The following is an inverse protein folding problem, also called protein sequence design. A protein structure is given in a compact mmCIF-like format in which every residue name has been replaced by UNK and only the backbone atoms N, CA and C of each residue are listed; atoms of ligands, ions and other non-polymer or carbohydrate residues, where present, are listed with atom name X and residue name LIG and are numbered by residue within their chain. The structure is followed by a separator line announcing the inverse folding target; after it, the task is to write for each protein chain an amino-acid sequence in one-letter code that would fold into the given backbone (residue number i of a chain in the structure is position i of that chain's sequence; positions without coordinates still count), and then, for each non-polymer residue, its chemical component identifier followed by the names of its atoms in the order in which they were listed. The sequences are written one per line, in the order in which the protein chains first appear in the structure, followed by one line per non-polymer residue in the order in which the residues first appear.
data_IF_272621643143
#
_entry.id   IF_272621643143
#
_cell.length_a   1.000
_cell.length_b   1.000
_cell.length_c   1.000
_cell.angle_alpha   90.00
_cell.angle_beta   90.00
_cell.angle_gamma   90.00
#
_symmetry.space_group_name_H-M   'P 1'
#
loop_
_entity.id
_entity.type
_entity.pdbx_description
1 polymer ?
#
# COMPACT_ATOMS: atom_id res chain seq x y z
N UNK A 1 -6.75 5.32 -20.53
CA UNK A 1 -5.71 6.14 -19.88
C UNK A 1 -5.74 6.44 -18.46
N UNK A 2 -4.66 6.57 -17.83
CA UNK A 2 -5.09 6.63 -16.06
C UNK A 2 -4.09 8.09 -15.61
N UNK A 3 -4.73 8.26 -14.42
CA UNK A 3 -3.55 9.87 -13.97
C UNK A 3 -3.26 9.03 -12.78
N UNK A 4 -2.23 9.19 -12.09
CA UNK A 4 -1.46 8.92 -10.43
C UNK A 4 -1.61 10.61 -10.19
N UNK A 5 -2.06 10.48 -9.03
CA UNK A 5 -1.93 11.48 -8.20
C UNK A 5 -1.75 11.24 -6.63
N UNK A 6 -1.47 11.97 -6.00
CA UNK A 6 -1.44 11.98 -4.68
C UNK A 6 -2.63 11.71 -3.99
N UNK A 7 -3.05 10.32 -2.84
CA UNK A 7 -4.07 10.30 -2.18
C UNK A 7 -4.53 11.48 -1.16
N UNK A 8 -5.38 11.71 -0.78
CA UNK A 8 -5.88 12.77 0.51
C UNK A 8 -7.09 11.36 1.15
N UNK A 9 -7.64 12.39 2.25
CA UNK A 9 -9.15 11.91 2.46
C UNK A 9 -9.72 11.82 2.37
N UNK A 10 -10.18 12.80 1.04
CA UNK A 10 -11.38 12.56 -0.06
C UNK A 10 -11.54 11.80 -0.39
N UNK A 11 -10.17 10.72 -0.89
CA UNK A 11 -10.30 9.43 -1.21
C UNK A 11 -10.77 8.80 -0.81
N UNK A 12 -10.95 8.52 0.64
CA UNK A 12 -11.25 7.36 1.53
C UNK A 12 -12.17 6.68 1.32
N UNK A 13 -13.30 7.02 1.25
CA UNK A 13 -14.35 5.76 1.08
C UNK A 13 -14.10 5.16 -0.46
N UNK A 14 -13.49 5.87 -1.53
CA UNK A 14 -13.69 5.42 -3.05
C UNK A 14 -12.44 3.71 -2.40
N UNK A 15 -11.42 4.59 -2.10
CA UNK A 15 -9.79 3.33 -2.03
C UNK A 15 -10.54 1.89 -0.82
N UNK A 16 -11.24 2.75 0.22
CA UNK A 16 -12.17 1.39 1.33
C UNK A 16 -12.86 0.28 0.31
N UNK A 17 -13.65 0.60 -0.70
CA UNK A 17 -14.65 0.21 -1.78
C UNK A 17 -13.34 -0.80 -2.42
N UNK A 18 -12.31 0.29 -3.42
CA UNK A 18 -11.47 -0.91 -3.60
C UNK A 18 -10.91 -1.93 -3.03
N UNK A 19 -10.11 -1.92 -1.51
CA UNK A 19 -9.97 -2.94 -0.59
C UNK A 19 -11.10 -3.59 -0.61
N UNK A 20 -12.42 -3.70 -0.45
CA UNK A 20 -13.55 -4.54 0.16
C UNK A 20 -13.66 -5.20 -0.97
N UNK A 21 -13.52 -4.84 -2.23
CA UNK A 21 -13.77 -5.79 -3.41
C UNK A 21 -12.43 -6.63 -3.78
N UNK A 22 -11.33 -6.52 -3.10
CA UNK A 22 -10.37 -7.16 -3.55
C UNK A 22 -9.49 -8.09 -2.82
N UNK A 23 -9.97 -9.59 -2.96
CA UNK A 23 -9.51 -10.81 -2.38
C UNK A 23 -7.91 -10.24 -1.97
N UNK A 24 -7.76 -11.02 -0.35
CA UNK A 24 -6.49 -10.94 -0.09
C UNK A 24 -6.00 -9.79 0.75
N UNK A 25 -7.14 -8.99 0.65
CA UNK A 25 -6.76 -7.77 1.36
C UNK A 25 -7.45 -7.51 2.47
N UNK A 26 -6.91 -7.30 3.51
CA UNK A 26 -7.46 -7.59 5.47
C UNK A 26 -7.40 -6.09 5.90
N UNK A 27 -8.54 -5.87 6.12
CA UNK A 27 -9.03 -4.45 6.71
C UNK A 27 -8.84 -5.10 8.06
N UNK A 28 -8.65 -4.00 9.56
CA UNK A 28 -8.25 -3.43 10.03
C UNK A 28 -8.91 -1.85 10.88
N UNK A 29 -9.02 -2.22 12.48
CA UNK A 29 -9.09 -0.81 12.77
C UNK A 29 -7.75 0.29 12.37
N UNK A 30 -7.13 0.04 11.90
CA UNK A 30 -5.41 0.59 11.60
C UNK A 30 -6.17 1.46 9.90
N UNK A 31 -7.21 0.97 9.64
CA UNK A 31 -7.82 1.28 8.36
C UNK A 31 -8.97 2.10 8.15
N UNK A 32 -9.59 2.56 9.59
CA UNK A 32 -10.47 3.48 9.53
C UNK A 32 -10.38 5.17 9.08
N UNK A 33 -11.31 5.39 9.09
CA UNK A 33 -11.07 7.01 8.40
C UNK A 33 -10.36 7.93 9.37
N UNK A 34 -10.12 7.42 10.67
CA UNK A 34 -9.50 8.66 11.70
C UNK A 34 -7.95 7.99 11.49
N UNK A 35 -8.05 6.62 11.84
CA UNK A 35 -6.50 5.74 11.52
C UNK A 35 -5.73 6.81 10.22
N UNK A 36 -6.62 6.62 9.08
CA UNK A 36 -6.04 7.21 7.26
C UNK A 36 -5.76 8.42 7.55
N UNK A 37 -6.45 9.28 8.40
CA UNK A 37 -6.14 10.82 8.25
C UNK A 37 -4.75 10.55 9.05
N UNK A 38 -4.29 10.39 10.31
CA UNK A 38 -3.37 10.20 10.85
C UNK A 38 -2.30 9.51 10.14
N UNK A 39 -2.33 8.75 9.15
CA UNK A 39 -1.51 8.13 8.44
C UNK A 39 -0.86 8.93 7.64
N UNK A 40 -1.69 9.71 6.61
CA UNK A 40 -1.64 10.64 5.41
C UNK A 40 -0.69 11.88 6.02
N UNK A 41 -1.45 12.53 7.39
CA UNK A 41 -0.87 13.45 8.03
C UNK A 41 0.96 13.41 8.20
N UNK A 42 0.62 11.85 8.28
CA UNK A 42 2.30 11.97 9.44
C UNK A 42 3.24 11.67 8.04
N UNK A 43 3.17 11.12 6.81
CA UNK A 43 3.41 10.80 5.57
C UNK A 43 3.00 11.59 4.25
N UNK A 44 2.86 13.00 4.57
CA UNK A 44 2.71 13.74 3.35
C UNK A 44 3.22 13.19 1.68
N UNK A 45 2.31 13.09 0.80
CA UNK A 45 2.82 12.72 -0.53
C UNK A 45 3.22 11.31 -0.62
N UNK A 46 3.15 10.96 0.43
CA UNK A 46 3.62 9.15 -0.14
C UNK A 46 2.84 8.30 -0.49
N UNK A 47 1.55 8.49 -0.33
CA UNK A 47 0.25 7.23 -0.96
C UNK A 47 -0.35 8.33 -2.16
N UNK A 48 -0.59 6.84 -2.52
CA UNK A 48 -1.21 7.98 -4.33
C UNK A 48 -2.54 6.92 -4.61
N UNK A 49 -3.35 7.63 -6.06
CA UNK A 49 -4.05 6.73 -5.99
C UNK A 49 -4.17 6.84 -8.13
N UNK A 50 -5.21 5.80 -8.70
CA UNK A 50 -5.09 5.39 -9.98
C UNK A 50 -6.46 6.92 -10.65
N UNK A 51 -6.42 7.35 -10.78
CA UNK A 51 -7.94 7.82 -11.31
C UNK A 51 -7.66 7.27 -13.10
N UNK A 52 -9.25 6.88 -13.20
CA UNK A 52 -9.57 6.25 -14.37
C UNK A 52 -10.70 6.84 -15.03
N UNK A 53 -11.38 6.85 -16.15
CA UNK A 53 -12.63 7.40 -16.41
C UNK A 53 -13.98 7.33 -15.80
N UNK A 54 -13.95 6.05 -14.80
CA UNK A 54 -15.08 6.15 -14.11
C UNK A 54 -14.99 5.82 -12.54
N UNK A 55 -13.65 6.54 -12.13
CA UNK A 55 -13.48 6.38 -10.20
C UNK A 55 -12.12 6.03 -10.59
N UNK A 56 -11.55 5.40 -9.45
CA UNK A 56 -10.15 5.01 -8.86
C UNK A 56 -10.38 3.36 -9.35
N UNK A 57 -9.06 3.46 -10.14
CA UNK A 57 -8.58 2.27 -10.75
C UNK A 57 -7.36 1.27 -9.86
N UNK A 58 -7.31 2.19 -9.01
CA UNK A 58 -6.04 1.53 -7.71
C UNK A 58 -5.61 2.73 -7.02
N UNK A 59 -4.47 1.60 -5.96
CA UNK A 59 -4.24 2.67 -4.81
C UNK A 59 -2.66 2.01 -4.89
N UNK A 60 -2.14 2.89 -3.40
CA UNK A 60 -0.93 2.44 -2.72
C UNK A 60 -1.20 3.63 -1.72
N UNK A 61 -0.80 2.60 0.03
CA UNK A 61 -0.42 3.41 0.99
C UNK A 61 1.08 3.27 1.10
N UNK A 62 1.84 4.54 1.15
CA UNK A 62 3.18 4.19 2.16
C UNK A 62 3.40 5.52 2.74
N UNK A 63 4.52 4.83 3.88
CA UNK A 63 5.11 5.61 4.81
C UNK A 63 6.14 5.29 5.37
N UNK A 64 7.31 5.77 6.16
CA UNK A 64 8.44 5.58 7.00
C UNK A 64 8.03 6.12 8.82
N UNK A 65 8.87 5.21 8.97
CA UNK A 65 9.50 5.57 10.42
C UNK A 65 10.56 6.27 10.73
N UNK A 66 11.36 7.24 9.64
CA UNK A 66 12.54 7.73 9.59
C UNK A 66 13.47 7.10 9.22
N UNK A 67 13.45 6.01 8.95
CA UNK A 67 14.55 5.18 8.77
C UNK A 67 14.38 4.17 7.48
N UNK A 68 12.85 3.78 7.52
CA UNK A 68 12.90 2.23 6.66
C UNK A 68 11.26 2.98 6.29
N UNK A 69 11.25 2.86 4.81
CA UNK A 69 9.65 2.92 4.49
C UNK A 69 9.09 1.50 4.63
N UNK A 70 7.69 1.28 4.30
CA UNK A 70 6.91 0.45 4.43
C UNK A 70 5.76 0.63 2.99
N UNK A 71 5.37 -0.43 2.36
CA UNK A 71 4.12 -0.21 1.24
C UNK A 71 3.02 -1.04 1.82
N UNK A 72 1.76 -0.39 1.78
CA UNK A 72 0.56 -1.13 2.20
C UNK A 72 -0.43 -0.84 0.97
N UNK A 73 -1.45 -2.20 1.23
CA UNK A 73 -2.64 -1.48 0.44
C UNK A 73 -2.45 -1.13 -1.17
N UNK A 74 -1.33 -1.86 -1.53
CA UNK A 74 -1.29 -1.87 -3.54
C UNK A 74 -2.75 -2.62 -3.88
N UNK A 75 -3.04 -1.62 -4.92
CA UNK A 75 -4.09 -2.43 -5.22
C UNK A 75 -4.47 -1.84 -6.93
N UNK A 76 -4.82 -2.63 -7.67
CA UNK A 76 -5.25 -2.25 -9.57
C UNK A 76 -6.24 -3.58 -9.72
N UNK A 77 -7.48 -2.99 -9.74
CA UNK A 77 -8.65 -3.83 -10.27
C UNK A 77 -7.95 -4.30 -11.68
N UNK A 78 -8.56 -5.75 -11.59
CA UNK A 78 -7.96 -6.47 -12.64
C UNK A 78 -8.57 -5.79 -13.84
N UNK A 79 -9.47 -5.11 -14.18
CA UNK A 79 -9.81 -4.74 -15.87
C UNK A 79 -8.64 -3.70 -16.32
N UNK A 80 -7.80 -3.15 -14.94
CA UNK A 80 -6.52 -1.75 -15.61
C UNK A 80 -5.46 -2.70 -15.14
N UNK A 81 -4.99 -4.27 -14.75
CA UNK A 81 -4.26 -5.16 -14.46
C UNK A 81 -3.19 -5.39 -16.17
N UNK A 82 -1.96 -5.14 -16.14
CA UNK A 82 -1.07 -5.44 -17.01
C UNK A 82 -0.77 -4.06 -18.01
N UNK A 83 -1.18 -2.76 -17.32
CA UNK A 83 -0.63 -1.79 -18.36
C UNK A 83 0.17 -0.98 -17.27
N UNK A 84 1.43 -1.92 -16.38
CA UNK A 84 2.33 -0.95 -15.64
C UNK A 84 1.98 0.14 -14.37
N UNK A 85 0.62 -0.21 -14.29
CA UNK A 85 -0.15 1.04 -13.16
C UNK A 85 0.77 0.48 -11.85
N UNK A 86 0.55 -0.58 -11.37
CA UNK A 86 1.57 -1.44 -10.16
C UNK A 86 2.73 -0.91 -9.66
N UNK A 87 3.61 -1.23 -11.16
CA UNK A 87 4.58 -0.44 -11.12
C UNK A 87 4.97 1.17 -10.97
N UNK A 88 4.20 1.35 -11.47
CA UNK A 88 3.90 2.89 -11.38
C UNK A 88 3.84 4.03 -10.02
N UNK A 89 2.89 2.93 -9.55
CA UNK A 89 2.43 3.47 -8.29
C UNK A 89 3.39 3.38 -7.00
N UNK A 90 4.41 1.89 -7.54
CA UNK A 90 5.55 1.40 -6.22
C UNK A 90 6.31 2.25 -6.83
N UNK A 91 6.93 2.96 -7.64
CA UNK A 91 7.74 3.84 -8.65
C UNK A 91 7.52 4.96 -7.61
N UNK A 92 6.73 5.61 -7.90
CA UNK A 92 5.60 6.68 -6.97
C UNK A 92 6.29 6.77 -5.72
N UNK A 93 6.03 5.49 -4.90
CA UNK A 93 6.31 5.41 -3.50
C UNK A 93 7.95 5.28 -3.04
N UNK A 94 8.43 4.91 -3.49
CA UNK A 94 9.88 4.98 -3.85
C UNK A 94 10.75 5.75 -3.82
N UNK A 95 10.49 6.35 -4.78
CA UNK A 95 11.07 7.96 -5.18
C UNK A 95 10.89 8.85 -4.12
N UNK A 96 9.49 8.68 -3.44
CA UNK A 96 9.34 10.32 -2.36
C UNK A 96 9.93 9.31 -1.36
N UNK A 97 10.51 8.27 -1.16
CA UNK A 97 10.76 7.76 0.45
C UNK A 97 12.66 8.07 -0.16
N UNK A 98 13.13 7.71 -0.98
CA UNK A 98 14.46 8.39 -1.94
C UNK A 98 14.31 9.79 -1.09
N UNK A 99 13.31 11.10 -1.52
CA UNK A 99 13.72 12.12 -1.17
C UNK A 99 13.77 12.60 -0.04
N UNK A 100 13.59 11.29 0.67
CA UNK A 100 13.51 11.76 2.34
C UNK A 100 14.92 11.27 2.85
N UNK A 101 15.87 10.24 2.10
CA UNK A 101 16.77 9.77 2.36
C UNK A 101 16.41 8.01 2.66
N UNK A 102 15.36 7.71 2.40
CA UNK A 102 15.24 6.59 3.13
C UNK A 102 15.11 5.30 1.54
N UNK A 103 16.24 4.77 1.75
CA UNK A 103 16.78 3.85 0.45
C UNK A 103 16.04 2.28 0.30
N UNK A 104 15.66 2.06 1.41
CA UNK A 104 15.15 0.51 1.96
C UNK A 104 13.62 0.52 2.28
N UNK A 105 12.65 -0.18 1.45
CA UNK A 105 11.17 0.07 2.20
C UNK A 105 10.63 -1.81 1.95
N UNK A 106 10.13 -1.91 2.66
CA UNK A 106 9.48 -3.45 3.63
C UNK A 106 7.74 -3.55 3.10
N UNK A 107 7.46 -4.49 3.17
CA UNK A 107 6.31 -4.91 2.29
C UNK A 107 5.56 -6.44 3.21
N UNK A 108 4.37 -6.27 3.97
CA UNK A 108 3.91 -8.14 4.06
C UNK A 108 3.02 -8.17 3.01
N UNK A 109 3.11 -9.88 3.04
CA UNK A 109 2.29 -10.55 1.98
C UNK A 109 2.28 -11.99 2.95
N UNK A 110 0.87 -12.15 2.97
CA UNK A 110 0.32 -13.37 3.56
C UNK A 110 0.91 -14.84 2.90
N UNK A 111 1.48 -15.55 3.55
CA UNK A 111 2.19 -16.70 3.20
C UNK A 111 1.38 -17.56 2.08
N UNK A 112 -0.20 -17.31 2.35
CA UNK A 112 -1.39 -17.99 1.26
C UNK A 112 -1.21 -17.24 -0.07
N UNK A 113 -0.88 -16.16 -0.30
CA UNK A 113 -0.92 -15.14 -1.64
C UNK A 113 0.39 -15.51 -2.71
N UNK A 114 0.16 -16.55 -2.85
CA UNK A 114 0.96 -17.05 -3.96
C UNK A 114 1.71 -16.10 -5.30
N UNK A 115 0.54 -15.64 -5.52
CA UNK A 115 0.04 -14.80 -6.46
C UNK A 115 0.92 -13.45 -6.19
N UNK A 116 0.97 -12.76 -5.29
CA UNK A 116 1.30 -11.50 -4.76
C UNK A 116 2.71 -11.66 -4.48
N UNK A 117 3.04 -13.01 -3.85
CA UNK A 117 4.83 -12.97 -3.62
C UNK A 117 5.27 -13.41 -5.23
N UNK A 118 4.84 -14.22 -6.28
CA UNK A 118 5.36 -14.07 -7.15
C UNK A 118 5.20 -12.61 -8.11
N UNK A 119 4.37 -11.76 -7.79
CA UNK A 119 4.73 -10.74 -8.47
C UNK A 119 5.94 -10.33 -7.19
N UNK A 120 5.84 -9.89 -6.55
CA UNK A 120 7.41 -8.86 -5.86
C UNK A 120 8.60 -9.75 -5.75
N UNK A 121 8.74 -10.98 -5.90
CA UNK A 121 9.56 -11.49 -6.60
C UNK A 121 10.18 -10.97 -7.86
N UNK A 122 9.53 -10.86 -8.48
CA UNK A 122 9.53 -10.47 -10.41
C UNK A 122 10.51 -8.91 -10.09
N UNK A 123 9.08 -8.35 -9.29
CA UNK A 123 10.15 -7.18 -9.07
C UNK A 123 11.13 -6.53 -8.61
N UNK A 124 11.82 -7.88 -8.01
CA UNK A 124 13.58 -7.30 -7.30
C UNK A 124 13.27 -7.51 -6.13
N UNK A 125 11.83 -7.54 -5.84
CA UNK A 125 12.05 -7.63 -4.08
C UNK A 125 12.09 -8.90 -3.34
N UNK A 126 13.36 -8.74 -2.44
CA UNK A 126 13.59 -10.08 -1.68
C UNK A 126 12.73 -10.71 -0.49
N UNK A 127 12.18 -11.61 -0.64
CA UNK A 127 12.23 -12.27 0.70
C UNK A 127 12.70 -12.45 1.96
N UNK A 128 12.72 -12.13 2.77
CA UNK A 128 13.56 -12.49 3.86
C UNK A 128 13.26 -13.27 4.74
N UNK A 129 14.29 -14.25 5.14
CA UNK A 129 14.60 -15.27 5.65
C UNK A 129 15.21 -15.06 7.04
N UNK A 130 15.93 -14.29 7.49
CA UNK A 130 16.77 -14.35 8.09
C UNK A 130 16.00 -13.35 9.58
N UNK A 131 14.82 -13.32 9.32
CA UNK A 131 14.21 -12.28 10.40
C UNK A 131 12.43 -13.30 10.49
N UNK A 132 12.42 -12.97 12.13
CA UNK A 132 10.81 -13.54 12.13
C UNK A 132 10.40 -12.11 12.77
N UNK A 133 8.87 -11.72 12.54
CA UNK A 133 8.23 -10.83 12.78
C UNK A 133 7.55 -11.07 14.41
N UNK A 134 7.22 -9.75 15.46
CA UNK A 134 7.31 -10.41 16.66
C UNK A 134 5.64 -9.18 16.33
N UNK A 135 4.42 -9.82 17.14
CA UNK A 135 3.73 -8.33 17.03
C UNK A 135 3.41 -8.81 18.54
N UNK A 136 2.34 -7.47 19.03
CA UNK A 136 2.33 -7.56 20.38
C UNK A 136 1.01 -5.92 20.43
N UNK A 137 -0.55 -6.57 20.77
CA UNK A 137 -1.33 -5.76 20.94
C UNK A 137 -1.98 -5.74 21.83
N UNK A 138 -1.60 -4.40 22.43
CA UNK A 138 -2.01 -3.88 23.90
C UNK A 138 -2.94 -4.07 24.40
N UNK A 139 -4.51 -3.98 23.57
CA UNK A 139 -5.97 -3.84 23.84
C UNK A 139 -6.23 -5.27 23.60
N UNK A 140 -5.58 -6.64 23.12
CA UNK A 140 -5.98 -7.75 22.83
C UNK A 140 -6.80 -7.73 21.59
N UNK A 141 -7.56 -6.79 21.07
CA UNK A 141 -8.32 -6.94 19.96
C UNK A 141 -7.51 -7.45 19.22
N UNK A 142 -8.42 -7.96 18.07
CA UNK A 142 -7.83 -8.81 16.97
C UNK A 142 -8.01 -8.14 15.54
N UNK A 143 -8.42 -6.85 16.09
CA UNK A 143 -8.51 -6.28 14.71
C UNK A 143 -7.99 -5.00 14.95
N UNK A 144 -7.23 -4.09 15.91
CA UNK A 144 -6.05 -4.09 15.99
C UNK A 144 -4.99 -3.45 14.73
#
# INVERSE_FOLDING_TARGET
MFNIRVMTLDDYDAVIDLMKRTPGVSLRDADSRESTAKYLARNPGMSFVVEVEAGLGGCVMCGHDGRRGYLQHLVVLPQFRRQGIAKALVERCLSSLERHGILKCHLDVFKTNALAADYWRSQGWQLRTDIDRYSFTRSGDENA
#
